data_IF_835539560287
#
_entry.id   IF_835539560287
#
_cell.length_a   1.000
_cell.length_b   1.000
_cell.length_c   1.000
_cell.angle_alpha   90.00
_cell.angle_beta   90.00
_cell.angle_gamma   90.00
#
_symmetry.space_group_name_H-M   'P 1'
#
loop_
_entity.id
_entity.type
_entity.pdbx_description
1 polymer ?
#
# COMPACT_ATOMS: atom_id res chain seq x y z
N UNK A 1 -14.79 -13.32 -10.17
CA UNK A 1 -14.82 -12.31 -10.07
C UNK A 1 -15.64 -11.78 -9.09
N UNK A 2 -17.49 -12.25 -9.96
CA UNK A 2 -18.79 -11.43 -9.28
C UNK A 2 -18.72 -11.98 -7.23
N UNK A 3 -18.35 -12.99 -7.23
CA UNK A 3 -18.60 -13.41 -5.82
C UNK A 3 -17.01 -12.68 -4.85
N UNK A 4 -16.42 -12.71 -5.26
CA UNK A 4 -14.99 -11.78 -4.91
C UNK A 4 -15.79 -10.45 -5.21
N UNK A 5 -16.09 -9.48 -5.87
CA UNK A 5 -16.31 -8.11 -5.82
C UNK A 5 -17.49 -8.29 -4.85
N UNK A 6 -18.89 -8.93 -5.00
CA UNK A 6 -20.08 -9.08 -4.26
C UNK A 6 -19.43 -9.16 -2.65
N UNK A 7 -18.33 -9.80 -2.11
CA UNK A 7 -18.29 -9.92 -0.41
C UNK A 7 -17.20 -8.66 -0.41
N UNK A 8 -16.50 -8.05 -1.17
CA UNK A 8 -16.14 -6.28 -1.20
C UNK A 8 -16.95 -5.74 -1.21
N UNK A 9 -17.73 -5.34 -1.91
CA UNK A 9 -18.96 -4.43 -1.92
C UNK A 9 -19.41 -4.40 -0.77
N UNK A 10 -19.88 -5.71 -0.38
CA UNK A 10 -20.84 -5.80 0.88
C UNK A 10 -19.82 -5.61 2.04
N UNK A 11 -18.73 -5.71 1.97
CA UNK A 11 -17.81 -5.60 3.37
C UNK A 11 -17.35 -3.63 3.55
N UNK A 12 -17.32 -3.05 2.14
CA UNK A 12 -17.43 -1.62 2.10
C UNK A 12 -18.41 -1.03 2.82
N UNK A 13 -19.45 -1.64 2.35
CA UNK A 13 -20.89 -0.85 2.94
C UNK A 13 -21.00 -1.45 4.44
N UNK A 14 -21.25 -2.19 4.33
CA UNK A 14 -21.50 -2.81 6.02
C UNK A 14 -19.99 -2.38 7.23
N UNK A 15 -18.67 -2.09 6.92
CA UNK A 15 -18.02 -1.70 7.76
C UNK A 15 -18.19 0.06 8.34
N UNK A 16 -17.91 0.63 7.51
CA UNK A 16 -18.33 2.25 7.46
C UNK A 16 -19.92 1.98 8.59
N UNK A 17 -21.10 1.35 8.65
CA UNK A 17 -21.87 1.35 9.08
C UNK A 17 -21.94 0.73 10.60
N UNK A 18 -21.52 -0.79 10.65
CA UNK A 18 -20.81 -1.49 11.95
C UNK A 18 -19.77 -0.79 12.59
N UNK A 19 -19.15 0.27 12.15
CA UNK A 19 -18.01 0.74 12.47
C UNK A 19 -18.54 2.30 13.77
N UNK A 20 -19.31 2.96 12.80
CA UNK A 20 -20.01 3.90 13.15
C UNK A 20 -21.02 3.79 14.67
N UNK A 21 -21.92 2.81 14.23
CA UNK A 21 -22.89 2.39 14.88
C UNK A 21 -22.43 1.91 16.18
N UNK A 22 -20.86 1.31 16.55
CA UNK A 22 -20.54 0.85 17.38
C UNK A 22 -19.78 1.85 17.71
N UNK A 23 -19.73 2.73 17.10
CA UNK A 23 -18.69 4.10 17.75
C UNK A 23 -19.78 4.91 18.49
N UNK A 24 -20.63 5.19 18.01
CA UNK A 24 -22.12 6.01 18.04
C UNK A 24 -22.57 5.56 19.99
N UNK A 25 -22.30 3.68 19.83
CA UNK A 25 -23.34 2.92 21.32
C UNK A 25 -22.11 2.59 22.22
N UNK A 26 -21.24 2.45 22.05
CA UNK A 26 -20.32 2.06 22.68
C UNK A 26 -19.04 2.21 22.78
N UNK A 27 -18.66 3.72 22.02
CA UNK A 27 -17.58 4.10 22.01
C UNK A 27 -16.46 3.46 21.06
N UNK A 28 -15.11 4.26 20.83
CA UNK A 28 -14.62 3.92 19.58
C UNK A 28 -13.50 2.86 20.12
N UNK A 29 -13.67 2.41 21.40
CA UNK A 29 -12.66 1.46 22.03
C UNK A 29 -13.17 -0.06 21.54
N UNK A 30 -14.14 -0.26 21.04
CA UNK A 30 -14.85 -1.17 21.16
C UNK A 30 -14.38 -1.40 19.29
N UNK A 31 -13.99 -0.99 18.56
CA UNK A 31 -13.78 -0.72 17.16
C UNK A 31 -12.54 -1.88 17.42
N UNK A 32 -11.94 -1.63 18.32
CA UNK A 32 -10.48 -1.99 18.37
C UNK A 32 -11.07 -3.61 18.93
N UNK A 33 -11.73 -3.81 19.74
CA UNK A 33 -12.23 -4.35 20.30
C UNK A 33 -12.52 -6.32 19.95
N UNK A 34 -13.38 -5.58 18.59
CA UNK A 34 -13.87 -6.62 17.59
C UNK A 34 -13.09 -6.72 16.81
N UNK A 35 -11.66 -6.32 16.80
CA UNK A 35 -10.68 -6.29 15.28
C UNK A 35 -9.83 -7.45 16.26
N UNK A 36 -9.63 -7.23 17.14
CA UNK A 36 -8.94 -7.99 18.33
C UNK A 36 -9.25 -9.35 18.00
N UNK A 37 -10.44 -10.33 18.16
CA UNK A 37 -10.79 -11.89 17.95
C UNK A 37 -10.35 -11.81 16.46
N UNK A 38 -10.71 -10.97 15.83
CA UNK A 38 -11.09 -11.56 14.34
C UNK A 38 -9.46 -11.47 13.79
N UNK A 39 -9.02 -10.58 14.34
CA UNK A 39 -7.22 -10.55 14.09
C UNK A 39 -6.44 -11.92 14.69
N UNK A 40 -7.24 -12.42 16.06
CA UNK A 40 -6.78 -13.59 16.63
C UNK A 40 -6.95 -14.83 15.92
N UNK A 41 -8.33 -14.88 15.49
CA UNK A 41 -9.17 -15.66 14.31
C UNK A 41 -8.10 -16.49 13.81
N UNK A 42 -7.68 -15.22 12.89
CA UNK A 42 -7.21 -15.17 11.39
C UNK A 42 -5.41 -15.39 11.77
N UNK A 43 -5.13 -15.17 12.60
CA UNK A 43 -3.66 -15.76 12.94
C UNK A 43 -3.57 -17.39 13.32
N UNK A 44 -4.88 -17.18 14.34
CA UNK A 44 -4.81 -18.73 14.67
C UNK A 44 -5.55 -20.12 13.40
N UNK A 45 -5.93 -19.44 12.40
CA UNK A 45 -5.85 -20.30 10.85
C UNK A 45 -4.73 -19.94 10.33
N UNK A 46 -4.27 -18.53 10.19
CA UNK A 46 -2.59 -18.99 9.40
C UNK A 46 -1.52 -19.78 10.39
N UNK A 47 -1.47 -19.89 11.39
CA UNK A 47 -0.96 -20.72 12.21
C UNK A 47 -1.40 -22.49 12.35
N UNK A 48 -2.57 -23.00 11.92
CA UNK A 48 -2.93 -24.38 12.06
C UNK A 48 -3.11 -24.70 10.49
N UNK A 49 -3.76 -23.59 9.48
CA UNK A 49 -3.48 -24.08 7.89
C UNK A 49 -2.81 -23.88 7.12
N UNK A 50 -1.91 -22.62 7.69
CA UNK A 50 -0.20 -22.51 6.37
C UNK A 50 0.47 -23.64 6.48
N UNK A 51 0.58 -24.09 5.43
CA UNK A 51 1.44 -25.44 5.57
C UNK A 51 3.09 -24.87 5.65
N UNK A 52 3.91 -25.43 6.42
CA UNK A 52 5.28 -24.51 6.14
C UNK A 52 5.82 -24.47 5.05
N UNK A 53 6.20 -23.20 4.73
CA UNK A 53 6.45 -22.94 3.53
C UNK A 53 8.04 -23.14 3.97
N UNK A 54 8.88 -24.38 3.41
CA UNK A 54 10.43 -24.89 3.27
C UNK A 54 10.85 -23.79 2.15
N UNK A 55 10.81 -22.53 2.43
CA UNK A 55 11.43 -21.20 1.16
C UNK A 55 12.78 -21.39 2.20
N UNK A 56 13.67 -22.43 1.67
CA UNK A 56 14.80 -22.60 1.44
C UNK A 56 15.74 -21.42 0.51
N UNK A 57 15.84 -19.92 0.88
CA UNK A 57 16.55 -18.91 -0.03
C UNK A 57 16.72 -18.02 1.24
N UNK A 58 17.66 -17.16 1.15
CA UNK A 58 18.46 -16.46 2.05
C UNK A 58 17.85 -15.15 0.78
N UNK A 59 16.82 -14.87 1.52
CA UNK A 59 16.12 -13.43 0.33
C UNK A 59 16.83 -12.48 0.91
N UNK A 60 17.34 -12.12 0.09
CA UNK A 60 18.26 -10.91 0.09
C UNK A 60 17.22 -9.81 -0.13
N UNK A 61 17.21 -9.17 1.06
CA UNK A 61 16.38 -7.96 0.97
C UNK A 61 17.29 -6.56 0.02
N UNK A 62 16.54 -6.10 -0.45
CA UNK A 62 17.53 -4.97 -1.50
C UNK A 62 16.53 -3.42 -0.72
N UNK A 63 17.38 -3.38 0.80
CA UNK A 63 17.39 -2.33 1.53
C UNK A 63 17.75 -0.76 0.81
N UNK A 64 18.53 -0.49 -0.35
CA UNK A 64 18.72 0.38 -1.28
C UNK A 64 17.39 0.63 -2.37
N UNK A 65 16.77 -0.74 -2.78
CA UNK A 65 15.52 -0.57 -3.47
C UNK A 65 14.53 0.38 -2.43
N UNK A 66 14.15 -0.52 -1.44
CA UNK A 66 13.05 0.43 -0.18
C UNK A 66 13.42 1.54 -0.16
N UNK A 67 14.48 1.68 0.05
CA UNK A 67 15.41 3.67 0.87
C UNK A 67 15.11 4.35 -0.42
N UNK A 68 15.24 4.26 -1.74
CA UNK A 68 14.87 4.43 -2.67
C UNK A 68 13.45 4.78 -3.40
N UNK A 69 12.41 3.77 -3.24
CA UNK A 69 11.39 4.14 -3.27
C UNK A 69 11.03 5.01 -1.65
N UNK A 70 10.97 5.02 -0.81
CA UNK A 70 10.23 5.40 0.18
C UNK A 70 10.70 7.03 -0.05
N UNK A 71 12.21 7.10 -0.23
CA UNK A 71 12.80 8.41 -0.26
C UNK A 71 12.00 9.54 -1.67
N UNK A 72 11.62 8.96 -2.61
CA UNK A 72 11.21 8.98 -3.83
C UNK A 72 9.31 9.15 -3.73
N UNK A 73 8.72 8.55 -2.96
CA UNK A 73 7.23 8.62 -2.32
C UNK A 73 6.33 9.23 -1.63
N UNK A 74 7.58 9.39 -0.48
CA UNK A 74 7.30 10.52 0.54
C UNK A 74 7.38 11.74 0.00
N UNK A 75 8.17 12.46 -0.90
CA UNK A 75 7.63 13.72 -1.00
C UNK A 75 7.15 14.33 -2.14
N UNK A 76 6.75 12.99 -2.74
CA UNK A 76 5.54 13.30 -3.77
C UNK A 76 4.20 13.57 -3.13
N UNK A 77 3.84 12.17 -2.19
CA UNK A 77 3.17 12.55 -1.04
C UNK A 77 2.59 14.29 -0.53
N UNK A 78 3.94 14.22 0.46
CA UNK A 78 3.79 15.53 0.97
C UNK A 78 3.29 16.78 0.28
N UNK A 79 4.45 16.91 -1.24
CA UNK A 79 3.80 17.57 -2.07
C UNK A 79 2.21 18.10 -2.68
N UNK A 80 1.88 16.77 -3.04
CA UNK A 80 0.50 16.83 -3.29
C UNK A 80 -0.12 16.58 -2.14
N UNK A 81 -0.14 16.85 -0.63
CA UNK A 81 -0.92 17.21 0.82
C UNK A 81 -0.79 18.42 0.80
N UNK A 82 0.50 19.29 0.42
CA UNK A 82 0.32 20.73 1.02
C UNK A 82 0.42 21.64 -0.55
N UNK A 83 0.24 20.91 -1.76
CA UNK A 83 -0.59 21.61 -2.92
C UNK A 83 -2.13 21.87 -2.67
N UNK A 84 -2.28 23.16 -2.65
CA UNK A 84 -3.88 23.72 -2.72
C UNK A 84 -4.22 23.68 -1.37
N UNK A 85 -3.57 23.15 -0.23
CA UNK A 85 -3.94 23.77 1.39
C UNK A 85 -3.33 24.51 1.69
N UNK A 86 -1.70 24.29 1.74
CA UNK A 86 -0.94 24.96 2.72
C UNK A 86 -0.12 26.09 1.82
N UNK A 87 0.30 25.59 0.65
CA UNK A 87 1.01 26.38 -0.51
C UNK A 87 0.23 26.32 -1.70
N UNK A 88 0.37 26.95 -2.59
CA UNK A 88 -0.21 27.24 -3.94
C UNK A 88 0.87 26.43 -4.56
N UNK A 89 0.41 25.65 -5.93
CA UNK A 89 0.43 25.04 -6.70
C UNK A 89 2.03 24.99 -7.60
N UNK A 90 2.03 26.39 -7.33
CA UNK A 90 3.67 27.57 -8.28
C UNK A 90 4.51 27.72 -6.85
N UNK A 91 4.53 27.44 -5.78
CA UNK A 91 5.27 27.02 -4.87
C UNK A 91 6.30 26.50 -5.04
N UNK A 92 7.52 26.61 -4.95
CA UNK A 92 9.07 26.49 -4.87
C UNK A 92 9.21 24.82 -4.08
N UNK A 93 8.29 25.41 -2.89
CA UNK A 93 8.33 24.03 -1.89
C UNK A 93 7.48 22.89 -2.90
N UNK A 94 6.44 23.20 -3.60
CA UNK A 94 5.55 22.31 -3.88
C UNK A 94 6.34 21.46 -5.51
N UNK A 95 6.50 22.33 -6.46
CA UNK A 95 7.31 22.07 -7.62
C UNK A 95 8.90 20.84 -7.02
N UNK A 96 9.24 21.51 -5.96
CA UNK A 96 10.61 20.59 -5.54
C UNK A 96 10.07 19.52 -4.80
N UNK A 97 9.08 19.56 -3.72
CA UNK A 97 9.30 17.97 -3.57
C UNK A 97 8.90 17.07 -4.71
N UNK A 98 7.74 17.93 -5.86
CA UNK A 98 7.19 16.81 -6.75
C UNK A 98 8.88 16.27 -7.55
N UNK A 99 9.40 17.05 -7.75
CA UNK A 99 10.55 17.14 -8.59
C UNK A 99 11.86 16.39 -8.11
N UNK A 100 12.11 16.32 -6.87
CA UNK A 100 13.20 15.66 -5.90
C UNK A 100 12.57 14.31 -5.99
N UNK A 101 11.09 13.99 -5.68
CA UNK A 101 10.15 12.73 -5.23
C UNK A 101 10.47 11.83 -7.14
N UNK A 102 10.22 12.33 -8.07
CA UNK A 102 10.23 12.39 -9.34
C UNK A 102 11.63 11.55 -9.91
N UNK A 103 12.72 12.83 -9.38
CA UNK A 103 13.79 11.84 -9.70
C UNK A 103 14.31 10.36 -8.85
N UNK A 104 13.99 10.82 -8.08
CA UNK A 104 14.89 9.80 -6.67
C UNK A 104 13.22 8.50 -7.02
N UNK A 105 12.16 8.62 -7.68
CA UNK A 105 11.80 7.46 -8.36
C UNK A 105 12.37 6.75 -9.83
N UNK A 106 12.93 7.96 -10.65
CA UNK A 106 13.47 7.24 -11.96
C UNK A 106 14.64 6.87 -11.62
N UNK A 107 15.13 7.13 -10.65
CA UNK A 107 16.63 6.72 -10.25
C UNK A 107 16.55 4.86 -9.29
N UNK A 108 15.13 4.95 -8.72
CA UNK A 108 14.95 3.87 -8.32
C UNK A 108 14.19 2.65 -9.61
N UNK A 109 13.90 3.33 -10.54
CA UNK A 109 13.12 2.45 -11.33
C UNK A 109 14.61 1.92 -12.35
N UNK A 110 15.93 3.09 -12.68
CA UNK A 110 17.08 2.13 -13.13
C UNK A 110 17.84 1.65 -12.02
N UNK A 111 17.45 1.72 -10.48
CA UNK A 111 18.27 1.06 -9.56
C UNK A 111 17.63 -0.70 -9.56
N UNK A 112 16.20 -1.04 -9.76
CA UNK A 112 15.59 -2.11 -9.59
C UNK A 112 15.73 -2.69 -11.18
N UNK A 113 15.50 -1.63 -12.60
CA UNK A 113 16.63 -2.73 -13.96
C UNK A 113 18.03 -3.54 -13.62
N UNK A 114 18.73 -3.48 -12.49
CA UNK A 114 20.01 -3.36 -12.48
C UNK A 114 19.71 -4.47 -11.09
N UNK A 115 19.26 -4.53 -10.21
CA UNK A 115 19.36 -5.32 -9.07
C UNK A 115 18.91 -7.04 -9.52
N UNK A 116 19.38 -8.15 -8.65
CA UNK A 116 19.84 -9.33 -8.93
C UNK A 116 18.31 -9.78 -8.84
N UNK A 117 17.85 -9.65 -7.35
CA UNK A 117 16.27 -9.99 -6.57
C UNK A 117 15.44 -8.71 -6.88
N UNK A 118 14.45 -8.28 -7.86
CA UNK A 118 14.06 -7.21 -7.67
C UNK A 118 12.86 -7.41 -6.38
N UNK A 119 12.42 -6.20 -6.00
CA UNK A 119 11.27 -5.90 -4.81
C UNK A 119 10.06 -6.03 -5.85
N UNK A 120 9.98 -5.54 -6.65
CA UNK A 120 8.95 -5.32 -7.66
C UNK A 120 9.46 -6.48 -9.08
N UNK A 121 8.79 -7.93 -9.13
CA UNK A 121 8.73 -8.45 -9.90
C UNK A 121 8.30 -8.02 -11.09
N UNK A 122 9.08 -6.53 -11.98
CA UNK A 122 8.43 -6.34 -13.39
C UNK A 122 7.85 -6.88 -14.44
N UNK A 123 7.83 -8.32 -14.48
CA UNK A 123 7.25 -8.93 -14.83
C UNK A 123 5.38 -9.23 -14.79
N UNK A 124 5.87 -8.47 -13.69
CA UNK A 124 3.95 -8.05 -13.32
C UNK A 124 3.02 -7.23 -14.36
N UNK A 125 3.57 -6.02 -14.62
CA UNK A 125 3.48 -4.86 -15.78
C UNK A 125 3.36 -5.23 -17.41
N UNK A 126 4.12 -6.69 -17.22
CA UNK A 126 3.94 -7.38 -18.43
C UNK A 126 2.41 -7.33 -18.93
N UNK A 127 1.86 -7.92 -17.80
CA UNK A 127 0.17 -7.91 -17.78
C UNK A 127 -0.19 -6.71 -18.41
N UNK A 128 -1.22 -6.41 -19.45
CA UNK A 128 -1.69 -5.29 -20.02
C UNK A 128 -2.96 -5.00 -18.60
N UNK A 129 -3.40 -5.81 -18.10
CA UNK A 129 -4.60 -5.93 -16.82
C UNK A 129 -3.88 -5.18 -16.07
N UNK A 130 -2.93 -5.03 -15.17
CA UNK A 130 -2.09 -4.39 -14.09
C UNK A 130 -1.63 -3.18 -14.76
N UNK A 131 -1.13 -2.74 -15.75
CA UNK A 131 -0.83 -1.17 -16.68
C UNK A 131 -2.04 -0.33 -16.13
N UNK A 132 -3.16 -1.40 -17.27
CA UNK A 132 -4.44 -0.53 -17.51
C UNK A 132 -5.31 -0.16 -15.67
N UNK A 133 -5.19 -1.22 -14.77
CA UNK A 133 -5.52 -0.77 -13.58
C UNK A 133 -5.28 0.06 -12.72
N UNK A 134 -3.87 0.18 -13.20
CA UNK A 134 -2.92 1.94 -12.57
C UNK A 134 -3.42 2.96 -12.34
N UNK A 135 -3.79 3.06 -14.14
CA UNK A 135 -3.61 3.78 -15.30
C UNK A 135 -5.25 4.48 -14.97
N UNK A 136 -6.13 3.54 -14.55
CA UNK A 136 -7.17 4.15 -14.12
C UNK A 136 -8.26 3.67 -12.64
N UNK A 137 -7.32 3.84 -12.11
CA UNK A 137 -7.23 4.61 -10.43
C UNK A 137 -6.68 5.71 -9.85
#
# INVERSE_FOLDING_TARGET
>A
MGLIMGVFGLGSIVGPLVGGFTTDHFGWRWVFLVNLPLGLIALAMIAVLMPRLAGHGRVRIDWLGIILLVAGVVPILIGLTWAGITYPWNSVQVIGALAIGAVLLAAFALWENRANEPILTLHLFESHAFTVAVILS
#
